data_IF_763380798474
#
_entry.id   IF_763380798474
#
_cell.length_a   1.000
_cell.length_b   1.000
_cell.length_c   1.000
_cell.angle_alpha   90.00
_cell.angle_beta   90.00
_cell.angle_gamma   90.00
#
_symmetry.space_group_name_H-M   'P 1'
#
loop_
_entity.id
_entity.type
_entity.pdbx_description
1 polymer ?
#
# COMPACT_ATOMS: atom_id res chain seq x y z
N UNK A 1 10.66 27.51 -3.20
CA UNK A 1 11.03 27.08 -1.31
C UNK A 1 10.39 27.53 -0.50
N UNK A 2 9.33 28.60 -1.23
CA UNK A 2 8.23 29.28 -0.27
C UNK A 2 6.61 28.60 -0.31
N UNK A 3 7.07 27.86 -1.78
CA UNK A 3 5.84 26.81 -1.75
C UNK A 3 5.60 25.63 -0.81
N UNK A 4 6.92 24.90 -0.70
CA UNK A 4 6.75 24.25 0.23
C UNK A 4 7.02 24.38 1.46
N UNK A 5 7.02 25.59 1.95
CA UNK A 5 6.71 26.01 3.92
C UNK A 5 5.25 25.79 3.65
N UNK A 6 4.25 26.19 2.69
CA UNK A 6 2.86 26.42 2.14
C UNK A 6 2.58 24.37 2.69
N UNK A 7 3.12 23.73 2.46
CA UNK A 7 2.97 22.33 2.05
C UNK A 7 3.23 21.43 3.03
N UNK A 8 3.87 22.31 4.38
CA UNK A 8 4.58 21.47 5.29
C UNK A 8 3.37 20.90 6.12
N UNK A 9 2.10 21.31 6.15
CA UNK A 9 1.16 20.75 7.57
C UNK A 9 0.70 19.15 6.59
N UNK A 10 0.55 19.46 5.11
CA UNK A 10 0.10 18.15 4.28
C UNK A 10 0.84 17.00 4.48
N UNK A 11 2.63 17.16 4.56
CA UNK A 11 3.68 16.54 4.72
C UNK A 11 3.27 15.62 6.33
N UNK A 12 3.17 16.80 7.05
CA UNK A 12 2.82 16.09 8.48
C UNK A 12 1.52 15.38 8.28
N UNK A 13 0.72 15.32 7.94
CA UNK A 13 -0.54 14.81 8.04
C UNK A 13 -0.39 13.42 7.56
N UNK A 14 0.28 13.47 5.99
CA UNK A 14 0.41 12.47 5.47
C UNK A 14 1.22 11.09 6.03
N UNK A 15 2.40 12.02 6.75
CA UNK A 15 3.65 11.38 7.48
C UNK A 15 2.63 10.29 8.36
N UNK A 16 1.66 11.26 9.41
CA UNK A 16 1.23 10.80 10.60
C UNK A 16 -0.16 9.76 10.44
N UNK A 17 -0.75 10.26 8.97
CA UNK A 17 -1.30 8.60 8.43
C UNK A 17 -0.79 7.88 7.73
N UNK A 18 0.71 7.56 7.71
CA UNK A 18 1.78 6.57 7.24
C UNK A 18 2.05 5.74 8.55
N UNK A 19 2.63 6.33 9.42
CA UNK A 19 2.99 5.81 10.56
C UNK A 19 1.52 4.85 11.28
N UNK A 20 0.90 5.96 11.38
CA UNK A 20 -0.10 4.71 11.70
C UNK A 20 -0.55 4.05 10.97
N UNK A 21 -1.29 4.39 9.65
CA UNK A 21 -0.85 2.94 8.23
C UNK A 21 -0.09 1.66 8.68
N UNK A 22 1.15 2.30 8.94
CA UNK A 22 2.34 1.08 8.85
C UNK A 22 1.75 0.13 10.13
N UNK A 23 1.36 0.83 11.21
CA UNK A 23 1.40 0.34 12.64
C UNK A 23 0.26 -0.82 12.37
N UNK A 24 -0.88 -0.33 11.84
CA UNK A 24 -2.13 -1.34 11.48
C UNK A 24 -1.84 -2.31 10.47
N UNK A 25 -0.57 -2.15 9.87
CA UNK A 25 -0.49 -2.97 8.46
C UNK A 25 0.24 -4.06 9.42
N UNK A 26 1.38 -3.76 10.02
CA UNK A 26 1.92 -4.56 10.69
C UNK A 26 0.91 -5.82 12.01
N UNK A 27 0.12 -5.18 11.85
CA UNK A 27 -0.72 -6.60 13.25
C UNK A 27 -2.09 -7.11 12.36
N UNK A 28 -2.67 -6.09 11.66
CA UNK A 28 -4.01 -6.92 11.05
C UNK A 28 -3.69 -7.38 9.27
N UNK A 29 -2.71 -6.16 8.88
CA UNK A 29 -2.41 -6.29 7.22
C UNK A 29 -3.73 -5.29 6.59
N UNK A 30 -2.91 -4.73 5.48
CA UNK A 30 -4.06 -3.31 4.95
C UNK A 30 -4.22 -2.28 5.23
N UNK A 31 -2.78 -1.34 5.45
CA UNK A 31 -2.82 -0.57 5.88
C UNK A 31 -2.87 0.50 4.71
N UNK A 32 -2.71 -0.03 3.60
CA UNK A 32 -3.13 0.61 2.48
C UNK A 32 -4.28 1.23 2.11
N UNK A 33 -5.30 0.54 2.86
CA UNK A 33 -6.98 1.23 3.02
C UNK A 33 -6.86 2.71 3.92
N UNK A 34 -6.16 2.74 4.72
CA UNK A 34 -5.87 4.66 5.24
C UNK A 34 -4.61 5.23 4.41
N UNK A 35 -3.77 4.80 3.78
CA UNK A 35 -3.14 5.72 2.69
C UNK A 35 -3.06 6.51 1.66
N UNK A 36 -4.38 4.89 0.83
CA UNK A 36 -4.70 5.42 -0.30
C UNK A 36 -5.91 6.27 -0.06
N UNK A 37 -6.90 6.46 0.59
CA UNK A 37 -7.53 7.84 0.76
C UNK A 37 -7.02 8.99 1.24
N UNK A 38 -5.82 8.95 2.08
CA UNK A 38 -5.32 10.04 2.27
C UNK A 38 -4.27 10.69 1.15
N UNK A 39 -3.82 9.51 -0.08
CA UNK A 39 -3.35 10.21 -0.71
C UNK A 39 -4.06 11.00 -1.76
N UNK A 40 -5.31 10.00 -1.95
CA UNK A 40 -6.33 10.70 -3.00
C UNK A 40 -6.72 11.80 -2.80
N UNK A 41 -6.76 11.92 -1.14
CA UNK A 41 -7.20 13.52 -0.93
C UNK A 41 -6.61 14.83 -1.29
N UNK A 42 -5.17 14.09 -1.67
CA UNK A 42 -4.22 15.58 -2.32
C UNK A 42 -4.49 15.76 -3.58
N UNK A 43 -5.30 15.03 -4.40
CA UNK A 43 -5.66 15.07 -6.33
C UNK A 43 -5.06 14.85 -6.67
N UNK A 44 -3.73 13.88 -6.21
CA UNK A 44 -2.80 13.26 -7.46
C UNK A 44 -3.12 12.23 -8.05
N UNK A 45 -2.82 12.07 -9.28
CA UNK A 45 -3.30 11.17 -10.64
C UNK A 45 -3.37 9.25 -9.72
N UNK A 46 -4.37 8.48 -9.65
CA UNK A 46 -4.62 7.40 -8.88
C UNK A 46 -3.05 6.42 -9.08
N UNK A 47 -2.40 6.55 -10.48
CA UNK A 47 -1.71 5.69 -10.93
C UNK A 47 -0.01 6.08 -9.89
N UNK A 48 0.34 7.14 -9.39
CA UNK A 48 0.50 7.56 -8.32
C UNK A 48 0.59 7.59 -7.03
N UNK A 49 -0.74 7.30 -6.77
CA UNK A 49 -1.06 7.38 -5.59
C UNK A 49 -0.87 5.87 -5.07
N UNK A 50 -1.24 4.63 -6.34
CA UNK A 50 -1.08 3.44 -6.00
C UNK A 50 0.32 2.84 -5.84
N UNK A 51 0.94 3.73 -6.90
CA UNK A 51 2.70 3.25 -6.51
C UNK A 51 3.14 3.70 -5.59
N UNK A 52 2.94 5.02 -5.47
CA UNK A 52 3.47 5.70 -3.91
C UNK A 52 3.11 4.67 -2.66
N UNK A 53 2.13 4.42 -2.15
CA UNK A 53 1.60 3.71 -1.42
C UNK A 53 2.24 2.20 -2.00
N UNK A 54 2.28 1.54 -2.65
CA UNK A 54 2.87 0.29 -3.02
C UNK A 54 4.40 0.55 -2.64
N UNK A 55 5.11 1.02 -2.96
CA UNK A 55 6.27 1.53 -2.61
C UNK A 55 6.59 2.18 -1.24
N UNK A 56 5.89 2.28 -0.31
CA UNK A 56 5.99 2.50 0.87
C UNK A 56 6.05 1.11 1.61
N UNK A 57 5.21 0.24 1.00
CA UNK A 57 4.49 -0.65 1.98
C UNK A 57 5.74 -2.08 1.85
N UNK A 58 6.32 -1.94 0.59
CA UNK A 58 7.13 -2.48 0.24
C UNK A 58 8.38 -2.82 1.15
N UNK A 59 8.71 -1.25 1.41
CA UNK A 59 9.90 -1.20 2.71
C UNK A 59 9.75 -1.95 3.86
N UNK A 60 8.08 -1.49 4.27
CA UNK A 60 7.76 -2.17 5.62
C UNK A 60 7.71 -3.83 5.53
N UNK A 61 7.28 -4.32 4.53
CA UNK A 61 6.93 -5.61 3.92
C UNK A 61 8.53 -6.42 4.13
N UNK A 62 9.75 -5.77 3.27
CA UNK A 62 11.20 -6.16 3.12
C UNK A 62 11.56 -5.99 4.45
N UNK A 63 11.36 -5.20 5.78
CA UNK A 63 12.36 -5.19 6.74
C UNK A 63 11.73 -5.52 7.54
N UNK A 64 10.56 -6.30 8.00
CA UNK A 64 9.51 -7.56 8.65
C UNK A 64 10.33 -9.25 8.23
N UNK A 65 10.33 -9.23 6.93
CA UNK A 65 10.55 -10.35 5.62
C UNK A 65 12.44 -10.52 6.66
N UNK A 66 13.13 -9.30 6.75
CA UNK A 66 14.28 -9.30 7.08
C UNK A 66 14.81 -9.60 8.59
N UNK A 67 13.73 -9.12 9.20
CA UNK A 67 13.67 -9.46 10.83
C UNK A 67 13.38 -10.49 10.78
N UNK A 68 12.39 -11.23 10.22
CA UNK A 68 12.00 -12.94 11.07
C UNK A 68 13.47 -13.91 9.98
N UNK A 69 13.87 -13.49 9.14
CA UNK A 69 14.93 -14.19 8.55
C UNK A 69 16.19 -14.26 9.38
N UNK A 70 16.39 -12.81 9.78
CA UNK A 70 17.77 -12.40 11.15
C UNK A 70 17.30 -13.44 12.75
N UNK A 71 15.63 -13.54 12.81
CA UNK A 71 15.63 -14.19 14.35
C UNK A 71 15.59 -15.97 13.95
N UNK A 72 15.76 -16.05 12.75
CA UNK A 72 15.83 -17.71 12.37
C UNK A 72 14.26 -18.18 12.71
N UNK A 73 13.37 -17.26 12.19
CA UNK A 73 11.62 -17.90 12.68
C UNK A 73 11.21 -18.48 11.51
N UNK A 74 12.09 -18.40 10.04
CA UNK A 74 11.26 -19.17 8.78
C UNK A 74 12.84 -19.61 8.26
N UNK A 75 12.58 -20.87 7.47
CA UNK A 75 13.77 -21.26 6.49
C UNK A 75 13.74 -20.36 4.65
N UNK A 76 14.26 -19.80 4.32
CA UNK A 76 14.11 -19.12 3.16
C UNK A 76 14.28 -19.94 1.89
N UNK A 77 14.07 -21.54 1.75
CA UNK A 77 13.95 -22.48 0.80
C UNK A 77 12.67 -22.74 0.55
N UNK A 78 12.16 -22.64 1.88
CA UNK A 78 10.29 -22.84 1.69
C UNK A 78 9.61 -21.77 0.91
N UNK A 79 10.19 -20.70 0.56
CA UNK A 79 9.14 -19.41 0.54
C UNK A 79 10.27 -18.91 -1.47
N UNK A 80 11.12 -19.66 -1.87
CA UNK A 80 11.21 -19.35 -3.47
C UNK A 80 10.40 -19.40 -4.08
N UNK A 81 10.00 -20.20 -3.85
CA UNK A 81 8.48 -20.98 -4.73
C UNK A 81 7.14 -19.65 -4.90
N UNK A 82 7.33 -19.21 -3.15
CA UNK A 82 5.95 -18.63 -3.21
C UNK A 82 6.56 -16.94 -3.52
N UNK A 83 7.95 -16.49 -3.64
CA UNK A 83 8.25 -15.30 -3.83
C UNK A 83 8.02 -14.89 -5.71
N UNK A 84 8.49 -16.41 -6.40
CA UNK A 84 8.40 -16.44 -7.83
C UNK A 84 6.87 -16.69 -8.45
N UNK A 85 6.09 -16.75 -7.67
CA UNK A 85 4.73 -17.04 -7.94
C UNK A 85 4.34 -15.60 -7.95
N UNK A 86 4.22 -15.10 -6.34
CA UNK A 86 4.14 -13.79 -6.15
C UNK A 86 4.61 -12.12 -7.17
N UNK A 87 5.94 -12.62 -7.34
CA UNK A 87 6.40 -11.75 -8.36
C UNK A 87 5.84 -11.74 -9.53
N UNK A 88 4.94 -13.18 -10.15
CA UNK A 88 4.95 -12.89 -11.32
C UNK A 88 3.33 -12.58 -11.47
N UNK A 89 2.25 -12.82 -10.38
CA UNK A 89 1.03 -12.33 -10.04
C UNK A 89 1.19 -10.68 -10.13
N UNK A 90 2.42 -10.24 -8.85
CA UNK A 90 2.23 -8.89 -9.29
C UNK A 90 2.69 -7.63 -10.25
N UNK A 91 3.69 -8.47 -11.31
CA UNK A 91 3.79 -7.73 -12.48
C UNK A 91 2.52 -8.31 -13.30
N UNK A 92 2.01 -9.30 -13.26
CA UNK A 92 0.72 -9.65 -14.29
C UNK A 92 -0.27 -8.50 -13.97
N UNK A 93 -0.65 -8.23 -12.42
CA UNK A 93 -1.65 -7.36 -11.91
C UNK A 93 -1.43 -5.74 -12.27
N UNK A 94 0.32 -5.38 -12.19
CA UNK A 94 0.36 -4.36 -12.21
C UNK A 94 0.45 -3.79 -13.52
N UNK A 95 0.34 -4.73 -15.03
CA UNK A 95 0.24 -4.72 -16.33
C UNK A 95 -1.28 -4.52 -16.61
N UNK A 96 -2.13 -5.15 -15.89
CA UNK A 96 -3.38 -5.10 -16.22
C UNK A 96 -4.08 -3.91 -15.82
N UNK A 97 -3.25 -3.20 -14.09
CA UNK A 97 -4.20 -2.01 -13.82
C UNK A 97 -3.47 -1.06 -15.02
N UNK A 98 -2.30 -1.21 -15.83
CA UNK A 98 -1.68 -0.35 -16.90
C UNK A 98 -2.22 0.07 -17.67
N UNK A 99 -3.42 -1.03 -18.22
CA UNK A 99 -4.15 -0.98 -19.60
C UNK A 99 -5.00 -0.59 -19.02
N UNK A 100 -5.80 0.05 -17.67
CA UNK A 100 -7.09 0.67 -17.83
C UNK A 100 -6.98 2.16 -17.60
N UNK A 101 -7.73 2.53 -17.97
CA UNK A 101 -7.69 3.92 -18.32
C UNK A 101 -8.32 4.54 -16.89
N UNK A 102 -7.27 5.17 -16.87
CA UNK A 102 -7.05 6.51 -15.46
C UNK A 102 -8.53 6.67 -15.18
N UNK A 103 -9.29 7.42 -15.95
CA UNK A 103 -10.54 8.28 -15.99
C UNK A 103 -11.12 7.33 -14.85
N UNK A 104 -11.30 5.66 -15.24
CA UNK A 104 -12.26 4.79 -15.03
C UNK A 104 -11.74 4.01 -13.60
N UNK A 105 -10.29 4.44 -13.45
CA UNK A 105 -9.07 3.71 -12.53
C UNK A 105 -9.72 4.89 -11.10
N UNK A 106 -9.69 6.08 -11.56
CA UNK A 106 -10.40 7.49 -10.90
C UNK A 106 -11.59 7.38 -10.07
N UNK A 107 -12.72 6.97 -10.54
CA UNK A 107 -13.83 6.46 -10.07
C UNK A 107 -13.98 5.28 -9.73
N UNK A 108 -13.57 4.60 -9.71
CA UNK A 108 -13.92 3.06 -8.74
C UNK A 108 -12.39 2.14 -7.95
N UNK A 109 -11.77 3.23 -7.79
CA UNK A 109 -10.79 3.35 -6.93
C UNK A 109 -11.21 3.54 -5.46
N UNK A 110 -11.82 4.84 -5.09
CA UNK A 110 -12.47 5.18 -4.02
C UNK A 110 -13.63 4.14 -3.57
N UNK A 111 -14.46 3.38 -4.22
CA UNK A 111 -15.67 2.63 -4.13
C UNK A 111 -14.88 1.29 -3.15
N UNK A 112 -14.02 1.09 -4.48
CA UNK A 112 -13.07 -0.25 -3.97
C UNK A 112 -12.32 -0.31 -2.87
N UNK A 113 -11.86 0.80 -2.28
CA UNK A 113 -11.34 1.20 -0.76
C UNK A 113 -12.29 1.06 -0.02
N UNK A 114 -13.13 1.71 0.02
CA UNK A 114 -14.31 1.57 0.78
C UNK A 114 -15.08 0.48 1.10
N UNK A 115 -15.63 -0.53 0.09
CA UNK A 115 -15.87 -1.59 -0.58
C UNK A 115 -14.92 -2.50 0.61
N UNK A 116 -13.58 -2.69 0.48
CA UNK A 116 -13.07 -3.75 0.87
C UNK A 116 -12.43 -3.08 2.44
N UNK A 117 -12.26 -2.09 2.46
CA UNK A 117 -12.40 -1.63 4.27
C UNK A 117 -13.89 -1.96 5.02
N UNK A 118 -15.13 -1.55 4.46
CA UNK A 118 -16.14 -2.69 5.07
C UNK A 118 -15.70 -3.90 4.98
N UNK A 119 -15.60 -4.87 4.51
CA UNK A 119 -15.65 -6.08 3.88
C UNK A 119 -14.46 -6.64 5.09
N UNK A 120 -13.94 -5.95 4.96
CA UNK A 120 -12.66 -6.15 6.16
C UNK A 120 -12.69 -6.06 7.87
N UNK A 121 -13.73 -4.99 7.99
CA UNK A 121 -14.17 -5.11 9.03
C UNK A 121 -15.65 -5.74 9.96
N UNK A 122 -16.16 -6.40 8.93
CA UNK A 122 -17.34 -7.08 9.12
C UNK A 122 -16.81 -8.84 8.88
N UNK A 123 -15.58 -9.10 8.07
CA UNK A 123 -15.14 -10.34 8.21
C UNK A 123 -14.44 -10.90 9.23
N UNK A 124 -15.24 -11.68 9.89
CA UNK A 124 -14.97 -12.41 11.19
C UNK A 124 -13.84 -13.08 11.34
N UNK A 125 -12.44 -13.19 11.81
CA UNK A 125 -11.20 -14.03 12.12
C UNK A 125 -11.46 -15.11 12.58
#
# INVERSE_FOLDING_TARGET
>A
MIELLDSIPLWFILSSVALIAGFVDAIAGGGGLLTVPALLSTGMPVHMVLGTNKLASSFGTATASYTFYKNKLFSPKLWVHCAISTFIGALLGAFAVYLVSGEFLEKILPILVIATAIYTLFKKS
#
